data_IF_267374230203
#
_entry.id   IF_267374230203
#
_cell.length_a   1.000
_cell.length_b   1.000
_cell.length_c   1.000
_cell.angle_alpha   90.00
_cell.angle_beta   90.00
_cell.angle_gamma   90.00
#
_symmetry.space_group_name_H-M   'P 1'
#
loop_
_entity.id
_entity.type
_entity.pdbx_description
1 polymer ?
#
# COMPACT_ATOMS: atom_id res chain seq x y z
N UNK A 1 17.39 8.91 18.69
CA UNK A 1 17.52 8.90 17.08
C UNK A 1 17.40 7.68 16.68
N UNK A 2 16.00 8.01 15.79
CA UNK A 2 15.80 6.93 14.81
C UNK A 2 16.87 6.91 13.40
N UNK A 3 17.53 6.07 13.39
CA UNK A 3 18.17 5.89 12.05
C UNK A 3 17.28 5.93 10.87
N UNK A 4 16.79 6.92 9.94
CA UNK A 4 16.62 7.14 8.97
C UNK A 4 17.22 6.40 7.66
N UNK A 5 16.34 4.75 7.55
CA UNK A 5 17.32 4.23 6.85
C UNK A 5 17.03 4.83 5.76
N UNK A 6 19.01 4.35 4.95
CA UNK A 6 18.29 4.88 3.55
C UNK A 6 17.86 4.05 2.66
N UNK A 7 17.24 4.85 1.16
CA UNK A 7 15.85 4.77 0.48
C UNK A 7 15.43 3.69 -0.20
N UNK A 8 16.82 2.65 -0.08
CA UNK A 8 16.82 1.40 -0.32
C UNK A 8 16.33 0.42 0.47
N UNK A 9 16.98 0.22 1.38
CA UNK A 9 16.56 -0.24 3.15
C UNK A 9 15.43 0.32 3.67
N UNK A 10 14.56 1.43 2.93
CA UNK A 10 13.18 1.58 3.11
C UNK A 10 11.95 0.56 3.20
N UNK A 11 13.06 0.04 1.58
CA UNK A 11 11.95 -0.48 0.75
C UNK A 11 11.59 -2.38 1.12
N UNK A 12 13.59 -2.66 1.29
CA UNK A 12 12.94 -3.74 1.68
C UNK A 12 12.59 -4.34 2.98
N UNK A 13 12.05 -3.17 4.09
CA UNK A 13 12.16 -3.41 5.26
C UNK A 13 10.32 -3.08 5.43
N UNK A 14 10.02 -2.85 4.57
CA UNK A 14 8.46 -2.46 4.56
C UNK A 14 7.71 -3.27 4.87
N UNK A 15 8.01 -4.67 4.74
CA UNK A 15 7.50 -6.03 4.76
C UNK A 15 6.89 -6.43 6.68
N UNK A 16 8.20 -5.60 7.14
CA UNK A 16 8.63 -5.75 8.57
C UNK A 16 6.92 -4.93 9.41
N UNK A 17 6.52 -3.78 8.72
CA UNK A 17 5.49 -2.67 8.86
C UNK A 17 4.59 -2.97 8.43
N UNK A 18 4.34 -4.13 7.80
CA UNK A 18 2.75 -4.48 7.24
C UNK A 18 1.84 -6.08 7.40
N UNK A 19 1.00 -6.14 7.52
CA UNK A 19 0.10 -7.01 8.32
C UNK A 19 -1.09 -7.68 7.42
N UNK A 20 -1.45 -8.73 7.31
CA UNK A 20 -2.50 -9.29 6.43
C UNK A 20 -2.31 -9.01 5.44
N UNK A 21 -3.69 -8.68 4.99
CA UNK A 21 -4.07 -8.03 3.27
C UNK A 21 -2.94 -7.36 2.48
N UNK A 22 -2.64 -6.26 3.13
CA UNK A 22 -1.41 -5.25 3.00
C UNK A 22 -0.31 -6.17 2.65
N UNK A 23 0.44 -7.07 3.47
CA UNK A 23 1.49 -8.25 3.65
C UNK A 23 1.42 -8.66 2.32
N UNK A 24 0.80 -9.53 1.80
CA UNK A 24 -0.04 -9.84 1.01
C UNK A 24 0.47 -9.60 -0.51
N UNK A 25 -0.71 -8.23 -0.53
CA UNK A 25 -0.37 -7.05 -1.69
C UNK A 25 0.87 -6.81 -1.93
N UNK A 26 1.63 -6.78 -1.01
CA UNK A 26 2.83 -6.16 -1.19
C UNK A 26 3.70 -7.33 -1.88
N UNK A 27 4.01 -8.48 -1.12
CA UNK A 27 4.54 -9.95 -1.97
C UNK A 27 4.36 -9.84 -3.24
N UNK A 28 2.84 -9.97 -3.55
CA UNK A 28 2.59 -10.55 -5.01
C UNK A 28 2.82 -9.36 -6.11
N UNK A 29 3.71 -8.07 -5.70
CA UNK A 29 3.78 -6.96 -6.41
C UNK A 29 5.41 -6.41 -5.95
N UNK A 30 5.73 -7.19 -5.26
CA UNK A 30 7.48 -6.48 -5.05
C UNK A 30 8.12 -6.50 -6.07
N UNK A 31 8.40 -7.51 -7.49
CA UNK A 31 8.73 -7.02 -8.76
C UNK A 31 8.69 -6.37 -9.31
N UNK A 32 7.20 -5.64 -9.33
CA UNK A 32 6.59 -4.20 -9.81
C UNK A 32 6.95 -3.53 -9.24
N UNK A 33 7.38 -3.29 -8.03
CA UNK A 33 7.57 -1.70 -6.96
C UNK A 33 8.85 -2.02 -6.82
N UNK A 34 9.88 -1.98 -7.74
CA UNK A 34 11.41 -1.84 -7.23
C UNK A 34 11.72 -1.11 -6.38
N UNK A 35 10.73 0.29 -6.22
CA UNK A 35 11.20 1.83 -4.99
C UNK A 35 10.29 1.50 -3.78
N UNK A 36 10.62 1.95 -2.74
CA UNK A 36 9.52 2.74 -1.85
C UNK A 36 8.14 3.58 -2.31
N UNK A 37 8.66 4.55 -3.37
CA UNK A 37 7.42 5.64 -3.85
C UNK A 37 6.69 4.81 -4.91
N UNK A 38 6.91 4.15 -5.34
CA UNK A 38 6.17 3.21 -6.45
C UNK A 38 5.17 2.07 -5.77
N UNK A 39 5.69 1.92 -4.02
CA UNK A 39 4.93 0.97 -3.33
C UNK A 39 4.10 2.24 -2.80
N UNK A 40 4.48 3.13 -2.06
CA UNK A 40 3.44 4.21 -1.50
C UNK A 40 2.96 4.75 -2.16
N UNK A 41 2.83 4.77 -3.95
CA UNK A 41 1.36 5.15 -5.03
C UNK A 41 0.92 4.01 -4.79
N UNK A 42 0.76 2.87 -5.24
CA UNK A 42 0.51 1.71 -5.48
C UNK A 42 -0.84 1.75 -3.99
N UNK A 43 -0.07 1.37 -2.52
CA UNK A 43 -1.11 1.66 -1.62
C UNK A 43 -1.78 3.02 -1.73
N UNK A 44 -1.95 3.82 -2.17
CA UNK A 44 -2.43 5.02 -2.05
C UNK A 44 -3.94 4.92 -3.15
N UNK A 45 -3.39 3.46 -4.04
CA UNK A 45 -4.74 3.96 -5.51
C UNK A 45 -5.29 2.13 -4.42
N UNK A 46 -4.47 1.23 -3.84
CA UNK A 46 -5.59 0.57 -3.31
C UNK A 46 -6.28 0.70 -1.97
N UNK A 47 -6.01 1.14 -0.80
CA UNK A 47 -6.52 1.67 0.06
C UNK A 47 -6.30 3.37 0.38
N UNK A 48 -6.13 4.69 -0.18
CA UNK A 48 -6.36 6.02 -0.24
C UNK A 48 -7.36 5.95 -0.60
N UNK A 49 -8.25 5.62 -1.59
CA UNK A 49 -9.81 6.05 -1.97
C UNK A 49 -10.82 6.22 -1.02
N UNK A 50 -11.07 5.65 0.19
CA UNK A 50 -11.75 4.97 0.77
C UNK A 50 -13.20 6.02 0.35
N UNK A 51 -13.01 7.51 0.16
CA UNK A 51 -14.26 8.21 0.05
C UNK A 51 -14.70 7.75 -1.39
N UNK A 52 -14.55 8.01 -2.25
CA UNK A 52 -14.87 7.38 -3.55
C UNK A 52 -15.75 5.87 -3.81
N UNK A 53 -14.50 4.83 -2.79
CA UNK A 53 -14.85 3.54 -2.70
C UNK A 53 -16.89 3.11 -1.73
N UNK A 54 -16.61 4.62 -0.81
CA UNK A 54 -17.53 4.34 -0.05
C UNK A 54 -19.05 5.38 -0.72
N UNK A 55 -18.79 6.33 -1.76
CA UNK A 55 -19.97 6.62 -2.65
C UNK A 55 -20.29 5.45 -3.64
N UNK A 56 -19.23 4.79 -4.09
CA UNK A 56 -19.72 3.73 -4.98
C UNK A 56 -20.58 2.63 -3.90
N UNK A 57 -20.49 2.14 -3.18
CA UNK A 57 -20.87 1.08 -2.61
C UNK A 57 -22.40 1.26 -2.04
N UNK A 58 -22.60 2.92 -1.75
CA UNK A 58 -23.49 3.34 -1.06
C UNK A 58 -24.70 3.49 -2.34
N UNK A 59 -24.32 3.48 -3.71
CA UNK A 59 -24.97 3.63 -4.92
C UNK A 59 -25.09 2.45 -5.35
N UNK A 60 -24.79 1.57 -4.87
CA UNK A 60 -24.74 -0.04 -5.50
C UNK A 60 -25.53 -0.53 -4.18
N UNK A 61 -25.86 -0.35 -3.01
CA UNK A 61 -26.89 -0.77 -1.97
C UNK A 61 -28.30 -0.04 -2.48
N UNK A 62 -27.94 1.16 -2.83
CA UNK A 62 -29.13 1.89 -2.69
C UNK A 62 -30.31 1.62 -4.27
N UNK A 63 -29.50 0.64 -4.92
CA UNK A 63 -30.17 -0.08 -6.30
C UNK A 63 -30.67 -1.80 -5.77
#
# INVERSE_FOLDING_TARGET
MYKHWDPASQHDNVSFSLDKTALVVFQNNEERLPTGDNFVTDMKKCFGDSGARDKKVEQTLLQ
#
